data_IF_678864559499
#
_entry.id   IF_678864559499
#
_cell.length_a   1.000
_cell.length_b   1.000
_cell.length_c   1.000
_cell.angle_alpha   90.00
_cell.angle_beta   90.00
_cell.angle_gamma   90.00
#
_symmetry.space_group_name_H-M   'P 1'
#
loop_
_entity.id
_entity.type
_entity.pdbx_description
1 polymer ?
2 non-polymer ?
3 water ?
#
# COMPACT_ATOMS: atom_id res chain seq x y z
N UNK A 24 -14.59 -8.06 0.82
CA UNK A 24 -13.42 -8.12 -0.13
C UNK A 24 -13.47 -6.95 -1.10
N UNK A 25 -12.37 -6.66 -1.80
CA UNK A 25 -12.34 -5.71 -2.93
C UNK A 25 -11.67 -6.39 -4.12
N UNK A 26 -11.95 -5.95 -5.34
CA UNK A 26 -11.48 -6.52 -6.62
C UNK A 26 -11.00 -5.44 -7.57
N UNK A 27 -10.05 -5.79 -8.43
CA UNK A 27 -9.59 -4.94 -9.54
C UNK A 27 -9.19 -5.84 -10.71
N UNK A 28 -9.75 -5.50 -11.87
CA UNK A 28 -9.52 -6.22 -13.15
C UNK A 28 -8.71 -5.34 -14.09
N UNK A 29 -7.53 -5.78 -14.47
CA UNK A 29 -6.68 -5.04 -15.42
C UNK A 29 -7.30 -5.11 -16.82
N UNK A 30 -8.03 -6.17 -17.14
CA UNK A 30 -8.68 -6.27 -18.46
C UNK A 30 -9.79 -5.23 -18.54
N UNK A 31 -9.60 -4.27 -19.46
CA UNK A 31 -10.52 -3.15 -19.66
C UNK A 31 -10.34 -2.04 -18.64
N UNK A 32 -9.29 -2.09 -17.82
CA UNK A 32 -9.05 -1.06 -16.79
C UNK A 32 -8.75 0.27 -17.48
N UNK A 33 -9.17 1.33 -16.83
CA UNK A 33 -8.88 2.71 -17.23
C UNK A 33 -8.70 3.50 -15.94
N UNK A 34 -8.25 4.77 -16.03
CA UNK A 34 -8.12 5.59 -14.83
C UNK A 34 -9.36 5.52 -13.92
N UNK A 35 -10.56 5.54 -14.50
CA UNK A 35 -11.82 5.55 -13.73
C UNK A 35 -11.93 4.23 -12.94
N UNK A 36 -11.72 3.09 -13.56
CA UNK A 36 -11.93 1.81 -12.87
C UNK A 36 -10.84 1.64 -11.80
N UNK A 37 -9.63 2.12 -12.04
CA UNK A 37 -8.58 2.05 -11.00
C UNK A 37 -8.99 2.93 -9.82
N UNK A 38 -9.49 4.11 -10.10
CA UNK A 38 -9.95 5.01 -9.03
C UNK A 38 -11.04 4.36 -8.22
N UNK A 39 -11.95 3.63 -8.88
CA UNK A 39 -13.02 2.96 -8.13
C UNK A 39 -12.48 1.84 -7.24
N UNK A 40 -11.45 1.14 -7.69
CA UNK A 40 -10.80 0.09 -6.88
C UNK A 40 -10.16 0.75 -5.62
N UNK A 41 -9.42 1.83 -5.81
CA UNK A 41 -8.75 2.50 -4.65
C UNK A 41 -9.79 3.05 -3.71
N UNK A 42 -10.91 3.56 -4.24
CA UNK A 42 -12.01 3.97 -3.33
C UNK A 42 -12.55 2.75 -2.55
N UNK A 43 -12.79 1.64 -3.23
CA UNK A 43 -13.23 0.37 -2.57
C UNK A 43 -12.22 -0.01 -1.48
N UNK A 44 -10.93 0.08 -1.77
CA UNK A 44 -9.88 -0.37 -0.81
C UNK A 44 -9.92 0.53 0.44
N UNK A 45 -9.92 1.84 0.27
CA UNK A 45 -10.03 2.78 1.41
C UNK A 45 -11.29 2.48 2.22
N UNK A 46 -12.42 2.24 1.55
CA UNK A 46 -13.72 2.07 2.23
C UNK A 46 -13.78 0.74 2.99
N UNK A 47 -12.91 -0.23 2.69
CA UNK A 47 -12.92 -1.55 3.37
C UNK A 47 -12.09 -1.48 4.66
N UNK A 48 -11.35 -0.40 4.90
CA UNK A 48 -10.51 -0.26 6.11
C UNK A 48 -11.33 0.40 7.20
N UNK A 49 -11.53 -0.28 8.35
CA UNK A 49 -12.40 0.25 9.39
C UNK A 49 -11.77 1.46 10.09
N UNK A 50 -12.64 2.33 10.63
CA UNK A 50 -12.23 3.48 11.46
C UNK A 50 -13.39 3.82 12.36
N UNK A 51 -13.09 4.25 13.58
CA UNK A 51 -14.13 4.71 14.54
C UNK A 51 -14.19 6.23 14.56
N UNK A 52 -13.15 6.92 14.10
CA UNK A 52 -13.12 8.40 14.07
C UNK A 52 -12.25 8.91 12.93
N UNK A 53 -12.39 10.19 12.66
CA UNK A 53 -11.56 10.99 11.74
C UNK A 53 -10.80 12.04 12.54
N UNK A 54 -9.55 12.28 12.18
CA UNK A 54 -8.69 13.35 12.75
C UNK A 54 -8.43 14.33 11.62
N UNK A 55 -8.87 15.57 11.77
CA UNK A 55 -8.83 16.59 10.70
C UNK A 55 -9.40 15.98 9.42
N UNK A 56 -10.54 15.28 9.56
CA UNK A 56 -11.39 14.77 8.45
C UNK A 56 -10.69 13.61 7.72
N UNK A 57 -9.68 13.00 8.32
CA UNK A 57 -8.94 11.84 7.72
C UNK A 57 -9.26 10.61 8.58
N UNK A 58 -9.77 9.52 7.98
CA UNK A 58 -9.99 8.29 8.74
C UNK A 58 -8.73 7.86 9.51
N UNK A 59 -8.93 7.58 10.78
CA UNK A 59 -7.90 7.07 11.69
C UNK A 59 -8.03 5.55 11.76
N UNK A 60 -7.03 4.84 11.21
CA UNK A 60 -7.04 3.35 11.26
C UNK A 60 -7.03 2.87 12.72
N UNK A 61 -7.57 1.69 12.96
CA UNK A 61 -7.80 1.18 14.34
C UNK A 61 -6.47 0.79 14.97
N UNK A 62 -6.35 0.86 16.31
CA UNK A 62 -5.13 0.42 16.98
C UNK A 62 -4.88 -1.08 16.79
N UNK A 63 -5.96 -1.85 16.77
CA UNK A 63 -5.92 -3.33 16.73
C UNK A 63 -7.26 -3.87 16.25
N UNK A 64 -7.21 -5.03 15.60
CA UNK A 64 -8.39 -5.88 15.24
C UNK A 64 -8.00 -7.32 15.55
N UNK A 65 -8.82 -8.03 16.34
CA UNK A 65 -8.59 -9.45 16.73
C UNK A 65 -9.07 -10.37 15.60
N UNK A 66 -8.38 -11.49 15.39
CA UNK A 66 -8.86 -12.61 14.56
C UNK A 66 -8.78 -12.31 13.07
N UNK A 67 -9.61 -13.00 12.28
CA UNK A 67 -9.60 -12.95 10.79
C UNK A 67 -10.01 -11.55 10.32
N UNK A 68 -10.76 -10.80 11.15
CA UNK A 68 -11.23 -9.44 10.84
C UNK A 68 -10.10 -8.47 10.58
N UNK A 69 -8.89 -8.77 11.07
CA UNK A 69 -7.69 -7.94 10.85
C UNK A 69 -7.34 -7.88 9.35
N UNK A 70 -7.78 -8.82 8.53
CA UNK A 70 -7.24 -8.99 7.15
C UNK A 70 -8.32 -8.75 6.10
N UNK A 71 -8.03 -7.83 5.20
CA UNK A 71 -8.85 -7.56 3.99
C UNK A 71 -8.29 -8.41 2.85
N UNK A 72 -9.15 -9.04 2.07
CA UNK A 72 -8.76 -9.76 0.84
C UNK A 72 -8.99 -8.89 -0.39
N UNK A 73 -7.95 -8.71 -1.19
CA UNK A 73 -7.99 -7.97 -2.47
C UNK A 73 -7.83 -9.00 -3.60
N UNK A 74 -8.82 -9.11 -4.46
CA UNK A 74 -8.77 -10.01 -5.64
C UNK A 74 -8.30 -9.19 -6.85
N UNK A 75 -7.14 -9.52 -7.35
CA UNK A 75 -6.50 -8.80 -8.47
C UNK A 75 -6.44 -9.74 -9.67
N UNK A 76 -6.87 -9.24 -10.83
CA UNK A 76 -6.93 -10.01 -12.09
C UNK A 76 -6.02 -9.35 -13.12
N UNK A 77 -5.17 -10.13 -13.78
CA UNK A 77 -4.26 -9.58 -14.82
C UNK A 77 -5.05 -9.45 -16.13
N UNK A 78 -4.42 -8.95 -17.18
CA UNK A 78 -5.11 -8.69 -18.49
C UNK A 78 -5.75 -9.98 -18.97
N UNK A 79 -5.10 -11.12 -18.71
CA UNK A 79 -5.54 -12.47 -19.18
C UNK A 79 -6.61 -13.07 -18.27
N UNK A 80 -6.98 -12.41 -17.16
CA UNK A 80 -8.04 -12.85 -16.25
C UNK A 80 -7.58 -13.86 -15.20
N UNK A 81 -6.28 -14.12 -15.09
CA UNK A 81 -5.67 -14.93 -14.00
C UNK A 81 -5.63 -14.08 -12.74
N UNK A 82 -5.69 -14.69 -11.56
CA UNK A 82 -5.98 -13.93 -10.32
C UNK A 82 -5.08 -14.38 -9.17
N UNK A 83 -4.74 -13.41 -8.33
CA UNK A 83 -4.19 -13.64 -6.97
C UNK A 83 -5.12 -12.98 -5.98
N UNK A 84 -5.15 -13.49 -4.77
CA UNK A 84 -5.80 -12.80 -3.66
C UNK A 84 -4.70 -12.33 -2.71
N UNK A 85 -4.75 -11.07 -2.32
CA UNK A 85 -3.73 -10.45 -1.43
C UNK A 85 -4.39 -10.19 -0.08
N UNK A 86 -3.74 -10.57 0.99
CA UNK A 86 -4.17 -10.27 2.37
C UNK A 86 -3.50 -9.00 2.84
N UNK A 87 -4.29 -8.06 3.32
CA UNK A 87 -3.84 -6.73 3.78
C UNK A 87 -4.27 -6.55 5.24
N UNK A 88 -3.33 -6.18 6.12
CA UNK A 88 -3.66 -5.85 7.53
C UNK A 88 -4.39 -4.51 7.52
N UNK A 89 -5.62 -4.46 8.08
CA UNK A 89 -6.48 -3.25 7.95
C UNK A 89 -6.04 -2.17 8.95
N UNK A 90 -5.15 -2.47 9.89
CA UNK A 90 -4.64 -1.48 10.88
C UNK A 90 -3.54 -0.63 10.23
N UNK A 91 -2.83 -1.14 9.21
CA UNK A 91 -1.65 -0.40 8.72
C UNK A 91 -1.52 -0.48 7.18
N UNK A 92 -2.44 -1.16 6.52
CA UNK A 92 -2.44 -1.36 5.04
C UNK A 92 -1.16 -2.10 4.63
N UNK A 93 -0.55 -2.89 5.51
CA UNK A 93 0.60 -3.74 5.11
C UNK A 93 0.07 -5.00 4.43
N UNK A 94 0.73 -5.34 3.34
CA UNK A 94 0.48 -6.65 2.68
C UNK A 94 1.19 -7.74 3.48
N UNK A 95 0.45 -8.79 3.84
CA UNK A 95 0.97 -9.92 4.64
C UNK A 95 1.41 -11.04 3.72
N UNK A 96 0.63 -11.28 2.68
CA UNK A 96 0.86 -12.43 1.82
C UNK A 96 -0.21 -12.52 0.78
N UNK A 97 -0.19 -13.58 -0.02
CA UNK A 97 -1.13 -13.70 -1.15
C UNK A 97 -1.29 -15.18 -1.48
N UNK A 98 -2.38 -15.46 -2.15
CA UNK A 98 -2.76 -16.80 -2.64
C UNK A 98 -2.69 -16.80 -4.17
N UNK A 99 -1.96 -17.73 -4.75
CA UNK A 99 -1.92 -17.96 -6.21
C UNK A 99 -2.26 -19.42 -6.47
N UNK A 100 -3.45 -19.66 -7.02
CA UNK A 100 -3.98 -21.03 -7.29
C UNK A 100 -4.07 -21.75 -5.93
N UNK A 101 -3.21 -22.73 -5.68
CA UNK A 101 -3.31 -23.58 -4.46
C UNK A 101 -2.11 -23.36 -3.54
N UNK A 102 -1.31 -22.31 -3.77
CA UNK A 102 -0.14 -22.02 -2.92
C UNK A 102 -0.32 -20.65 -2.27
N UNK A 103 -0.16 -20.58 -0.96
CA UNK A 103 -0.10 -19.30 -0.24
C UNK A 103 1.35 -18.90 -0.09
N UNK A 104 1.59 -17.61 0.01
CA UNK A 104 2.92 -17.01 0.14
C UNK A 104 2.85 -15.93 1.20
N UNK A 105 3.71 -15.96 2.20
CA UNK A 105 3.72 -14.95 3.28
C UNK A 105 5.10 -14.36 3.44
N UNK A 106 5.19 -13.09 3.78
CA UNK A 106 6.47 -12.46 4.16
C UNK A 106 7.06 -13.16 5.38
N UNK A 107 8.38 -13.06 5.49
CA UNK A 107 9.15 -13.68 6.59
C UNK A 107 9.22 -12.67 7.73
N UNK A 108 8.09 -12.48 8.42
CA UNK A 108 7.98 -11.53 9.56
C UNK A 108 6.84 -12.03 10.46
N UNK A 109 6.92 -11.77 11.78
CA UNK A 109 5.90 -12.27 12.70
C UNK A 109 4.43 -11.91 12.42
N UNK A 110 4.15 -10.71 11.92
CA UNK A 110 2.76 -10.29 11.59
C UNK A 110 2.20 -11.18 10.47
N UNK A 111 3.04 -11.52 9.49
CA UNK A 111 2.62 -12.36 8.36
C UNK A 111 2.42 -13.81 8.81
N UNK A 112 3.28 -14.32 9.71
CA UNK A 112 3.11 -15.70 10.24
C UNK A 112 1.76 -15.77 10.97
N UNK A 113 1.42 -14.75 11.76
CA UNK A 113 0.12 -14.69 12.48
C UNK A 113 -1.03 -14.62 11.46
N UNK A 114 -0.89 -13.80 10.42
CA UNK A 114 -1.92 -13.72 9.35
C UNK A 114 -2.19 -15.12 8.78
N UNK A 115 -1.16 -15.96 8.63
CA UNK A 115 -1.28 -17.28 8.00
C UNK A 115 -2.11 -18.25 8.87
N UNK A 116 -2.44 -17.88 10.12
CA UNK A 116 -3.37 -18.67 10.97
C UNK A 116 -4.82 -18.45 10.53
N UNK A 117 -5.10 -17.35 9.82
CA UNK A 117 -6.47 -16.85 9.57
C UNK A 117 -6.84 -16.84 8.08
N UNK A 118 -5.88 -16.62 7.17
CA UNK A 118 -6.17 -16.46 5.72
C UNK A 118 -5.48 -17.57 4.92
N UNK A 119 -6.13 -17.98 3.82
CA UNK A 119 -5.59 -18.92 2.81
C UNK A 119 -5.30 -20.29 3.43
N UNK A 120 -6.01 -20.65 4.49
CA UNK A 120 -5.79 -21.91 5.23
C UNK A 120 -5.88 -23.10 4.27
N UNK A 121 -6.77 -23.01 3.28
CA UNK A 121 -7.15 -24.15 2.39
C UNK A 121 -6.14 -24.31 1.25
N UNK A 122 -5.06 -23.54 1.20
CA UNK A 122 -3.94 -23.69 0.24
C UNK A 122 -3.28 -25.05 0.48
N UNK A 123 -2.88 -25.72 -0.60
CA UNK A 123 -2.21 -27.05 -0.53
C UNK A 123 -0.87 -26.91 0.17
N UNK A 124 -0.18 -25.79 0.00
CA UNK A 124 1.12 -25.56 0.63
C UNK A 124 1.27 -24.06 0.90
N UNK A 125 2.09 -23.74 1.87
CA UNK A 125 2.37 -22.36 2.31
C UNK A 125 3.87 -22.13 2.20
N UNK A 126 4.24 -21.22 1.32
CA UNK A 126 5.67 -20.82 1.21
C UNK A 126 5.90 -19.55 2.01
N UNK A 127 6.92 -19.50 2.80
CA UNK A 127 7.41 -18.28 3.45
C UNK A 127 8.45 -17.69 2.51
N UNK A 128 8.21 -16.48 2.06
CA UNK A 128 9.16 -15.78 1.18
C UNK A 128 10.46 -15.56 1.94
N UNK A 129 11.61 -15.50 1.24
CA UNK A 129 12.90 -15.28 1.89
C UNK A 129 13.26 -13.80 2.12
N UNK A 130 12.27 -13.05 2.63
CA UNK A 130 12.39 -11.64 3.00
C UNK A 130 11.12 -11.22 3.73
N UNK A 131 11.27 -10.21 4.57
CA UNK A 131 10.14 -9.45 5.15
C UNK A 131 9.56 -8.53 4.07
N UNK A 132 8.48 -7.84 4.43
CA UNK A 132 7.79 -6.92 3.50
C UNK A 132 8.29 -5.49 3.59
N UNK A 133 9.35 -5.25 4.37
CA UNK A 133 10.02 -3.95 4.50
C UNK A 133 10.53 -3.51 3.12
N UNK A 134 10.37 -2.25 2.73
CA UNK A 134 10.90 -1.71 1.46
C UNK A 134 12.41 -1.96 1.31
N UNK A 135 13.18 -1.68 2.37
CA UNK A 135 14.64 -1.84 2.26
C UNK A 135 14.97 -3.31 1.95
N UNK A 136 14.33 -4.26 2.64
CA UNK A 136 14.58 -5.72 2.41
C UNK A 136 14.09 -6.13 1.01
N UNK A 137 12.93 -5.64 0.58
CA UNK A 137 12.41 -6.04 -0.76
C UNK A 137 13.35 -5.52 -1.84
N UNK A 138 13.85 -4.28 -1.68
CA UNK A 138 14.76 -3.66 -2.68
C UNK A 138 16.06 -4.46 -2.79
N UNK A 139 16.58 -4.96 -1.66
CA UNK A 139 17.81 -5.81 -1.68
C UNK A 139 17.49 -7.10 -2.44
N UNK A 140 16.36 -7.75 -2.12
CA UNK A 140 15.96 -9.02 -2.76
C UNK A 140 15.71 -8.82 -4.25
N UNK A 141 15.14 -7.67 -4.65
CA UNK A 141 14.77 -7.39 -6.06
C UNK A 141 16.02 -7.03 -6.87
N UNK A 142 17.04 -6.48 -6.20
CA UNK A 142 18.31 -6.04 -6.83
C UNK A 142 18.24 -4.61 -7.35
N UNK A 143 17.18 -3.88 -7.02
CA UNK A 143 16.93 -2.49 -7.48
C UNK A 143 16.15 -1.76 -6.39
N UNK A 144 16.41 -0.45 -6.17
CA UNK A 144 15.57 0.35 -5.28
C UNK A 144 14.31 0.76 -6.05
N UNK A 145 13.27 1.17 -5.33
CA UNK A 145 11.97 1.64 -5.89
C UNK A 145 12.15 2.71 -6.97
N UNK A 146 13.13 3.60 -6.77
CA UNK A 146 13.34 4.76 -7.65
C UNK A 146 13.60 4.28 -9.08
N UNK A 147 14.07 3.03 -9.27
CA UNK A 147 14.44 2.49 -10.61
C UNK A 147 13.42 1.49 -11.15
N UNK A 148 12.35 1.19 -10.42
CA UNK A 148 11.35 0.17 -10.85
C UNK A 148 10.12 0.90 -11.39
N UNK A 149 9.84 0.81 -12.70
CA UNK A 149 8.65 1.46 -13.23
C UNK A 149 7.37 0.89 -12.62
N UNK A 150 6.44 1.79 -12.32
CA UNK A 150 5.11 1.40 -11.79
C UNK A 150 4.04 1.92 -12.72
N UNK A 151 2.84 1.40 -12.56
CA UNK A 151 1.69 1.74 -13.39
C UNK A 151 0.79 0.55 -13.50
N UNK A 152 -0.28 0.65 -14.28
CA UNK A 152 -1.20 -0.49 -14.45
C UNK A 152 -0.54 -1.60 -15.26
N UNK A 153 0.21 -1.33 -16.35
CA UNK A 153 0.92 -2.43 -17.01
C UNK A 153 1.87 -3.17 -16.05
N UNK A 154 2.58 -2.42 -15.21
CA UNK A 154 3.50 -3.03 -14.23
C UNK A 154 2.72 -3.92 -13.27
N UNK A 155 1.52 -3.51 -12.88
CA UNK A 155 0.68 -4.33 -11.97
C UNK A 155 0.23 -5.60 -12.70
N UNK A 156 -0.09 -5.51 -13.98
CA UNK A 156 -0.38 -6.73 -14.79
C UNK A 156 0.84 -7.66 -14.70
N UNK A 157 2.02 -7.14 -14.95
CA UNK A 157 3.27 -7.95 -14.90
C UNK A 157 3.45 -8.53 -13.49
N UNK A 158 3.16 -7.76 -12.44
CA UNK A 158 3.39 -8.21 -11.05
C UNK A 158 2.47 -9.38 -10.72
N UNK A 159 1.19 -9.30 -11.06
CA UNK A 159 0.22 -10.40 -10.84
C UNK A 159 0.72 -11.62 -11.60
N UNK A 160 1.11 -11.45 -12.85
CA UNK A 160 1.63 -12.59 -13.65
C UNK A 160 2.83 -13.21 -12.95
N UNK A 161 3.79 -12.41 -12.47
CA UNK A 161 5.00 -12.91 -11.77
C UNK A 161 4.55 -13.72 -10.55
N UNK A 162 3.62 -13.21 -9.75
CA UNK A 162 3.29 -13.85 -8.46
C UNK A 162 2.49 -15.14 -8.65
N UNK A 163 1.96 -15.41 -9.85
CA UNK A 163 1.17 -16.64 -10.07
C UNK A 163 2.03 -17.89 -9.89
N UNK A 164 3.33 -17.79 -10.16
CA UNK A 164 4.26 -18.96 -10.07
C UNK A 164 5.52 -18.50 -9.37
N UNK A 165 5.95 -19.25 -8.37
CA UNK A 165 7.01 -18.82 -7.46
C UNK A 165 8.33 -18.49 -8.20
N UNK A 166 8.86 -17.31 -7.92
CA UNK A 166 10.22 -16.87 -8.31
C UNK A 166 10.58 -15.80 -7.29
N UNK A 167 11.36 -16.09 -6.26
CA UNK A 167 11.49 -15.15 -5.11
C UNK A 167 12.16 -13.84 -5.53
N UNK A 168 13.14 -13.85 -6.43
CA UNK A 168 13.79 -12.57 -6.88
C UNK A 168 12.78 -11.76 -7.69
N UNK A 169 12.07 -12.38 -8.63
CA UNK A 169 11.07 -11.68 -9.47
C UNK A 169 9.96 -11.21 -8.54
N UNK A 170 9.55 -12.04 -7.58
CA UNK A 170 8.42 -11.70 -6.69
C UNK A 170 8.75 -10.44 -5.90
N UNK A 171 9.98 -10.24 -5.46
CA UNK A 171 10.34 -9.02 -4.68
C UNK A 171 10.00 -7.76 -5.50
N UNK A 172 10.43 -7.70 -6.74
CA UNK A 172 10.10 -6.57 -7.61
C UNK A 172 8.60 -6.45 -7.80
N UNK A 173 7.92 -7.56 -8.05
CA UNK A 173 6.47 -7.56 -8.30
C UNK A 173 5.79 -7.03 -7.03
N UNK A 174 6.24 -7.47 -5.85
CA UNK A 174 5.64 -6.96 -4.60
C UNK A 174 5.89 -5.46 -4.43
N UNK A 175 7.06 -4.94 -4.80
CA UNK A 175 7.25 -3.47 -4.69
C UNK A 175 6.25 -2.75 -5.60
N UNK A 176 5.97 -3.30 -6.79
CA UNK A 176 4.95 -2.68 -7.68
C UNK A 176 3.56 -2.80 -7.02
N UNK A 177 3.21 -3.99 -6.53
CA UNK A 177 1.90 -4.27 -5.94
C UNK A 177 1.67 -3.34 -4.75
N UNK A 178 2.66 -3.21 -3.87
CA UNK A 178 2.44 -2.39 -2.65
C UNK A 178 2.17 -0.94 -3.08
N UNK A 179 2.93 -0.43 -4.04
CA UNK A 179 2.80 1.01 -4.35
C UNK A 179 1.51 1.26 -5.11
N UNK A 180 1.03 0.31 -5.93
CA UNK A 180 -0.16 0.55 -6.77
C UNK A 180 -1.45 0.25 -6.01
N UNK A 181 -1.39 -0.30 -4.80
CA UNK A 181 -2.57 -0.63 -3.99
C UNK A 181 -2.49 0.18 -2.69
N UNK A 182 -1.75 -0.31 -1.71
CA UNK A 182 -1.65 0.33 -0.37
C UNK A 182 -1.20 1.78 -0.46
N UNK A 183 -0.18 2.11 -1.25
CA UNK A 183 0.33 3.50 -1.19
C UNK A 183 -0.67 4.43 -1.87
N UNK A 184 -1.31 3.98 -2.94
CA UNK A 184 -2.38 4.77 -3.60
C UNK A 184 -3.57 4.95 -2.65
N UNK A 185 -3.91 3.94 -1.85
CA UNK A 185 -4.97 4.08 -0.83
C UNK A 185 -4.60 5.17 0.15
N UNK A 186 -3.35 5.24 0.53
CA UNK A 186 -2.91 6.19 1.58
C UNK A 186 -2.88 7.61 1.04
N UNK A 187 -2.57 7.83 -0.22
CA UNK A 187 -2.35 9.19 -0.76
C UNK A 187 -3.05 9.41 -2.08
N UNK A 188 -3.90 10.39 -2.12
CA UNK A 188 -4.61 10.76 -3.37
C UNK A 188 -3.60 11.07 -4.47
N UNK A 189 -2.50 11.75 -4.16
CA UNK A 189 -1.45 12.06 -5.16
C UNK A 189 -0.95 10.78 -5.81
N UNK A 190 -0.68 9.75 -5.00
CA UNK A 190 -0.13 8.49 -5.56
C UNK A 190 -1.20 7.81 -6.41
N UNK A 191 -2.43 7.75 -5.97
CA UNK A 191 -3.54 7.26 -6.82
C UNK A 191 -3.48 7.97 -8.18
N UNK A 192 -3.41 9.29 -8.20
CA UNK A 192 -3.39 10.07 -9.47
C UNK A 192 -2.13 9.77 -10.28
N UNK A 193 -0.98 9.52 -9.66
CA UNK A 193 0.26 9.14 -10.39
C UNK A 193 0.04 7.80 -11.10
N UNK A 194 -0.62 6.84 -10.44
CA UNK A 194 -0.85 5.53 -11.11
C UNK A 194 -1.86 5.73 -12.25
N UNK A 195 -2.84 6.61 -12.07
CA UNK A 195 -3.83 6.89 -13.14
C UNK A 195 -3.11 7.45 -14.36
N UNK A 196 -2.10 8.26 -14.15
CA UNK A 196 -1.29 8.81 -15.27
C UNK A 196 -0.51 7.70 -15.97
N UNK A 197 -0.23 6.61 -15.27
CA UNK A 197 0.53 5.44 -15.75
C UNK A 197 -0.44 4.30 -16.10
N UNK A 198 -1.65 4.60 -16.56
CA UNK A 198 -2.66 3.57 -16.86
C UNK A 198 -2.20 2.71 -18.06
N UNK A 199 -1.45 3.29 -19.00
CA UNK A 199 -1.07 2.60 -20.26
C UNK A 199 0.42 2.69 -20.52
N UNK A 200 1.21 3.23 -19.62
CA UNK A 200 2.66 3.43 -19.79
C UNK A 200 3.28 3.53 -18.41
N UNK A 201 4.13 2.56 -18.06
CA UNK A 201 4.83 2.57 -16.75
C UNK A 201 5.86 3.69 -16.70
N UNK A 202 6.16 4.19 -15.52
CA UNK A 202 7.22 5.19 -15.29
C UNK A 202 7.65 5.03 -13.84
N UNK A 203 8.93 5.22 -13.57
CA UNK A 203 9.47 5.14 -12.19
C UNK A 203 8.69 6.15 -11.37
N UNK A 204 8.52 5.88 -10.06
CA UNK A 204 7.80 6.81 -9.22
C UNK A 204 8.42 8.21 -9.19
N UNK A 205 7.57 9.24 -9.08
CA UNK A 205 8.01 10.64 -8.89
C UNK A 205 8.78 10.76 -7.56
N UNK A 206 9.56 11.82 -7.44
CA UNK A 206 10.25 12.11 -6.16
C UNK A 206 9.22 12.28 -5.03
N UNK A 207 8.10 12.97 -5.28
CA UNK A 207 7.01 13.18 -4.29
C UNK A 207 6.42 11.82 -3.88
N UNK A 208 6.25 10.89 -4.82
CA UNK A 208 5.70 9.55 -4.51
C UNK A 208 6.58 8.84 -3.48
N UNK A 209 7.88 8.76 -3.70
CA UNK A 209 8.81 8.09 -2.74
C UNK A 209 8.76 8.83 -1.38
N UNK A 210 8.79 10.16 -1.40
CA UNK A 210 8.77 11.03 -0.20
C UNK A 210 7.53 10.70 0.64
N UNK A 211 6.36 10.66 0.00
CA UNK A 211 5.08 10.39 0.72
C UNK A 211 5.09 8.97 1.30
N UNK A 212 5.54 7.98 0.54
CA UNK A 212 5.60 6.58 1.05
C UNK A 212 6.44 6.54 2.31
N UNK A 213 7.59 7.21 2.25
CA UNK A 213 8.57 7.19 3.36
C UNK A 213 8.01 7.95 4.56
N UNK A 214 7.12 8.89 4.33
CA UNK A 214 6.67 9.84 5.37
C UNK A 214 5.31 9.49 5.96
N UNK A 215 4.64 8.42 5.52
CA UNK A 215 3.25 8.17 5.95
C UNK A 215 3.18 8.05 7.47
N UNK A 216 4.05 7.23 8.06
CA UNK A 216 4.05 7.04 9.54
C UNK A 216 4.29 8.39 10.24
N UNK A 217 5.30 9.14 9.78
CA UNK A 217 5.62 10.46 10.37
C UNK A 217 4.45 11.42 10.26
N UNK A 218 3.87 11.58 9.07
CA UNK A 218 2.71 12.47 8.87
C UNK A 218 1.55 12.03 9.75
N UNK A 219 1.26 10.72 9.79
CA UNK A 219 0.17 10.16 10.61
C UNK A 219 0.36 10.58 12.08
N UNK A 220 1.58 10.41 12.59
CA UNK A 220 1.95 10.79 13.99
C UNK A 220 1.73 12.29 14.19
N UNK A 221 2.27 13.14 13.32
CA UNK A 221 2.20 14.62 13.52
C UNK A 221 0.75 15.11 13.41
N UNK A 222 -0.10 14.57 12.53
CA UNK A 222 -1.52 14.99 12.41
C UNK A 222 -2.26 14.63 13.70
N UNK A 223 -2.05 13.45 14.26
CA UNK A 223 -2.67 13.09 15.56
C UNK A 223 -2.14 14.01 16.67
N UNK A 224 -0.85 14.29 16.71
CA UNK A 224 -0.27 15.19 17.77
C UNK A 224 -0.80 16.61 17.58
N UNK A 225 -1.18 17.02 16.38
CA UNK A 225 -1.67 18.38 16.09
C UNK A 225 -3.02 18.62 16.81
N UNK A 226 -3.80 17.57 17.07
CA UNK A 226 -4.92 17.60 18.06
C UNK A 226 -4.29 17.80 19.45
N UNK A 227 -4.38 18.99 20.03
CA UNK A 227 -3.72 19.31 21.30
C UNK A 227 -2.60 20.33 21.12
N UNK A 228 -2.24 20.65 19.87
CA UNK A 228 -1.19 21.65 19.54
C UNK A 228 -1.73 22.66 18.52
N UNK A 229 -3.06 22.88 18.49
CA UNK A 229 -3.69 23.94 17.65
C UNK A 229 -3.46 23.69 16.17
N UNK A 230 -3.36 22.42 15.79
CA UNK A 230 -3.13 21.99 14.40
C UNK A 230 -1.68 22.11 13.99
N UNK A 231 -0.77 22.38 14.92
CA UNK A 231 0.68 22.61 14.70
C UNK A 231 1.40 21.29 14.92
N UNK A 232 2.26 20.92 13.98
CA UNK A 232 3.14 19.74 14.08
C UNK A 232 4.16 20.00 15.20
N UNK A 233 4.26 19.06 16.14
CA UNK A 233 5.32 19.11 17.18
C UNK A 233 6.70 19.00 16.53
N UNK A 234 6.81 18.22 15.45
CA UNK A 234 8.04 18.08 14.63
C UNK A 234 7.66 18.25 13.18
N UNK A 235 8.05 19.35 12.50
CA UNK A 235 7.79 19.51 11.08
C UNK A 235 8.33 18.32 10.26
N UNK A 236 7.66 18.00 9.15
CA UNK A 236 8.04 16.90 8.21
C UNK A 236 8.52 17.54 6.90
N UNK A 237 9.70 17.13 6.44
CA UNK A 237 10.29 17.55 5.15
C UNK A 237 9.77 16.57 4.08
N UNK A 238 9.07 17.09 3.09
CA UNK A 238 8.61 16.31 1.91
C UNK A 238 9.20 16.88 0.63
N UNK A 239 8.99 16.15 -0.45
CA UNK A 239 9.14 16.65 -1.83
C UNK A 239 7.74 16.90 -2.39
N UNK A 240 7.50 18.05 -3.01
CA UNK A 240 6.16 18.41 -3.55
C UNK A 240 6.03 17.90 -4.98
N UNK A 241 4.88 18.14 -5.60
CA UNK A 241 4.49 17.58 -6.93
C UNK A 241 5.33 18.20 -8.04
N UNK A 242 6.11 19.26 -7.75
CA UNK A 242 7.04 19.89 -8.74
C UNK A 242 8.48 19.41 -8.49
N UNK A 243 8.72 18.57 -7.49
CA UNK A 243 10.07 18.04 -7.18
C UNK A 243 10.84 18.93 -6.22
N UNK A 244 10.15 19.88 -5.58
CA UNK A 244 10.79 20.87 -4.67
C UNK A 244 10.54 20.48 -3.21
N UNK A 245 11.50 20.82 -2.36
CA UNK A 245 11.31 20.72 -0.89
C UNK A 245 10.09 21.53 -0.45
N UNK A 246 9.29 20.94 0.45
CA UNK A 246 8.25 21.65 1.23
C UNK A 246 8.34 21.14 2.68
N UNK A 247 8.32 22.04 3.64
CA UNK A 247 8.35 21.71 5.09
C UNK A 247 6.91 21.84 5.57
N UNK A 248 6.36 20.75 6.10
CA UNK A 248 4.96 20.69 6.57
C UNK A 248 4.98 20.98 8.07
N UNK A 249 4.35 22.09 8.47
CA UNK A 249 4.39 22.58 9.87
C UNK A 249 3.01 22.44 10.51
N UNK A 250 1.92 22.31 9.76
CA UNK A 250 0.57 22.39 10.35
C UNK A 250 -0.45 21.74 9.42
N UNK A 251 -1.67 21.54 9.93
CA UNK A 251 -2.76 20.79 9.24
C UNK A 251 -3.42 21.61 8.12
N UNK A 252 -3.05 22.86 7.89
CA UNK A 252 -3.62 23.64 6.75
C UNK A 252 -2.89 23.28 5.45
N UNK A 253 -1.78 22.55 5.53
CA UNK A 253 -1.00 22.09 4.35
C UNK A 253 -1.88 21.22 3.43
N UNK A 254 -1.72 21.42 2.12
CA UNK A 254 -2.34 20.57 1.07
C UNK A 254 -2.15 19.07 1.36
N UNK A 255 -1.01 18.67 1.90
CA UNK A 255 -0.75 17.21 2.11
C UNK A 255 -1.78 16.70 3.14
N UNK A 256 -2.21 17.55 4.09
CA UNK A 256 -3.19 17.15 5.13
C UNK A 256 -4.61 17.37 4.63
N UNK A 257 -4.90 18.48 3.95
CA UNK A 257 -6.30 18.83 3.57
C UNK A 257 -6.77 18.04 2.35
N UNK A 258 -5.89 17.61 1.47
CA UNK A 258 -6.33 17.02 0.17
C UNK A 258 -5.74 15.62 -0.06
N UNK A 259 -4.51 15.40 0.35
CA UNK A 259 -3.69 14.27 -0.16
C UNK A 259 -3.84 13.03 0.71
N UNK A 260 -3.36 13.05 1.95
CA UNK A 260 -3.40 11.85 2.81
C UNK A 260 -4.83 11.42 3.05
N UNK A 261 -5.10 10.11 2.96
CA UNK A 261 -6.47 9.57 3.03
C UNK A 261 -6.68 8.69 4.25
N UNK A 262 -5.60 8.23 4.89
CA UNK A 262 -5.66 7.23 5.99
C UNK A 262 -4.56 7.61 6.98
N UNK A 263 -4.83 7.48 8.27
CA UNK A 263 -3.78 7.73 9.28
C UNK A 263 -3.46 6.43 9.98
N UNK A 264 -2.17 6.12 10.06
CA UNK A 264 -1.67 5.04 10.92
C UNK A 264 -1.89 5.46 12.37
N UNK A 265 -2.54 4.62 13.17
CA UNK A 265 -2.82 4.96 14.58
C UNK A 265 -1.50 5.11 15.34
N UNK A 266 -1.35 6.20 16.12
CA UNK A 266 -0.12 6.47 16.91
C UNK A 266 0.21 5.29 17.85
N UNK A 267 -0.79 4.48 18.24
CA UNK A 267 -0.59 3.28 19.10
C UNK A 267 0.28 2.26 18.36
N UNK A 268 0.31 2.30 17.03
CA UNK A 268 1.06 1.35 16.16
C UNK A 268 2.32 2.02 15.60
N UNK A 269 2.75 3.14 16.21
CA UNK A 269 3.97 3.91 15.82
C UNK A 269 4.95 3.92 17.02
X LIG B 1 6.86 2.14 5.62
X LIG B 1 7.47 2.92 4.51
X LIG B 1 6.74 3.28 6.69
X LIG B 1 7.90 0.89 6.12
X LIG B 1 8.19 -0.09 4.96
X LIG B 1 6.99 -0.28 4.04
X LIG B 1 6.85 -1.42 3.49
X LIG B 1 5.43 0.15 4.78
X LIG B 1 5.37 1.52 5.18
X LIG B 1 4.56 -0.30 4.05
X LIG B 1 4.04 0.73 3.10
X LIG B 1 5.31 -1.50 3.14
X LIG B 1 4.86 -2.62 3.35
X LIG B 1 3.95 -3.36 2.66
X LIG B 1 3.80 -4.55 3.30
X LIG B 1 4.61 -4.54 4.39
X LIG B 1 4.84 -5.50 5.37
X LIG B 1 4.24 -6.84 5.53
X LIG B 1 5.70 -5.27 6.37
X LIG B 1 6.38 -4.07 6.43
X LIG B 1 6.16 -3.12 5.46
X LIG B 1 5.28 -3.36 4.44
#
# INVERSE_FOLDING_TARGET
MSRFSVLSFLILAIFLGGSIVKGDVSFRLSGADPRSYGMFIKDLRNALPFREKVYNIPLLLPSVSGAGRYLLMHLFNYDGKTITVAVDVTNVYIMGYLADTTSYFFNEPAAELASQYVFRDARRKITLPYSGNYERLQIAAGKPREKIPIGLPALDSAISTLLHYDSTAAAGALLVLIQTTAEAARFKYIEQQIQERAYRDEVPSLATISLENSWSGLSKQIQLAQGNNGIFRTPIVLVDNKGNRVQITNVTSKVVTSNIQLLLNTRNIAEGDNGDVSTTHGFSSY
CMP P O1P O2P O5' C5' C4' O4' C3' O3' C2' O2' C1' N9 C8 N7 C5 C6 N6 N1 C2 N3 C4
#
